data_IF_628064684408
#
_entry.id   IF_628064684408
#
_cell.length_a   1.000
_cell.length_b   1.000
_cell.length_c   1.000
_cell.angle_alpha   90.00
_cell.angle_beta   90.00
_cell.angle_gamma   90.00
#
_symmetry.space_group_name_H-M   'P 1'
#
loop_
_entity.id
_entity.type
_entity.pdbx_description
1 polymer ?
#
# COMPACT_ATOMS: atom_id res chain seq x y z
N UNK A 1 14.66 4.57 2.11
CA UNK A 1 13.93 5.47 2.82
C UNK A 1 13.85 6.85 3.72
N UNK A 2 13.98 7.63 3.54
CA UNK A 2 13.56 8.92 4.36
C UNK A 2 12.74 9.00 5.94
N UNK A 3 12.98 8.20 6.63
CA UNK A 3 12.13 8.07 7.33
C UNK A 3 12.47 9.66 8.77
N UNK A 4 10.80 9.94 9.08
CA UNK A 4 11.37 10.53 10.10
C UNK A 4 11.47 10.29 11.49
N UNK A 5 11.93 11.10 12.30
CA UNK A 5 12.36 10.05 13.53
C UNK A 5 11.09 9.81 14.19
N UNK A 6 9.95 10.22 14.42
CA UNK A 6 8.33 9.94 14.69
C UNK A 6 8.26 7.99 14.12
N UNK A 7 8.12 8.36 12.69
CA UNK A 7 8.37 6.55 11.70
C UNK A 7 9.18 5.66 12.56
N UNK A 8 10.71 6.31 12.73
CA UNK A 8 11.73 5.37 13.03
C UNK A 8 11.30 4.81 14.69
N UNK A 9 10.64 5.33 15.13
CA UNK A 9 10.22 5.24 16.85
C UNK A 9 9.18 4.43 16.57
N UNK A 10 8.17 4.32 15.84
CA UNK A 10 7.45 3.44 15.51
C UNK A 10 7.78 2.06 15.32
N UNK A 11 8.92 2.29 14.01
CA UNK A 11 9.37 0.68 13.85
C UNK A 11 10.47 0.62 15.10
N UNK A 12 10.54 0.77 16.00
CA UNK A 12 11.10 0.05 17.18
C UNK A 12 10.19 -0.06 17.83
N UNK A 13 9.44 0.31 17.86
CA UNK A 13 7.90 -0.27 19.10
C UNK A 13 7.21 -1.17 18.93
N UNK A 14 6.71 -1.29 17.15
CA UNK A 14 5.93 -2.18 16.64
C UNK A 14 7.36 -3.36 15.63
N UNK A 15 6.37 -4.55 15.81
CA UNK A 15 7.13 -5.82 14.87
C UNK A 15 6.19 -5.87 13.90
N UNK A 16 4.83 -5.97 13.63
CA UNK A 16 3.61 -6.31 12.77
C UNK A 16 2.88 -4.83 13.05
N UNK A 17 1.39 -5.04 11.74
CA UNK A 17 0.44 -4.19 12.70
C UNK A 17 -0.38 -4.60 13.39
N UNK A 18 -0.29 -6.23 13.39
CA UNK A 18 -1.24 -6.54 14.60
C UNK A 18 -0.61 -5.91 16.52
N UNK A 19 0.55 -5.91 16.25
CA UNK A 19 0.93 -5.67 17.80
C UNK A 19 0.36 -4.04 18.07
N UNK A 20 -0.34 -2.81 17.26
CA UNK A 20 -0.43 -1.95 17.41
C UNK A 20 -1.59 -1.93 18.53
N UNK A 21 -1.76 -1.39 19.56
CA UNK A 21 -2.75 -1.50 20.34
C UNK A 21 -3.86 -0.60 19.76
N UNK A 22 -4.98 -1.40 20.54
CA UNK A 22 -6.34 -1.01 19.69
C UNK A 22 -6.68 0.55 19.76
N UNK A 23 -6.42 1.21 20.68
CA UNK A 23 -6.61 2.73 21.31
C UNK A 23 -5.58 3.94 20.27
N UNK A 24 -4.40 3.17 19.75
CA UNK A 24 -3.32 3.80 18.55
C UNK A 24 -3.71 3.46 17.30
N UNK A 25 -4.76 2.61 17.29
CA UNK A 25 -4.80 2.17 15.64
C UNK A 25 -5.95 2.72 14.81
N UNK A 26 -5.14 3.77 14.06
CA UNK A 26 -5.55 4.36 12.39
C UNK A 26 -5.94 4.10 11.52
N UNK A 27 -7.39 3.85 10.79
CA UNK A 27 -7.76 3.63 9.91
C UNK A 27 -7.64 4.57 8.20
N UNK A 28 -7.74 4.25 7.21
CA UNK A 28 -8.02 4.88 5.82
C UNK A 28 -9.21 4.30 5.03
N UNK A 29 -10.34 5.13 5.15
CA UNK A 29 -11.51 5.02 4.42
C UNK A 29 -11.52 5.08 3.18
N UNK A 30 -11.70 4.14 2.09
CA UNK A 30 -11.76 3.97 0.73
C UNK A 30 -12.50 4.77 0.19
N UNK A 31 -13.81 4.98 0.95
CA UNK A 31 -14.45 5.99 0.75
C UNK A 31 -14.26 7.62 0.07
N UNK A 32 -14.03 8.06 1.41
CA UNK A 32 -13.88 9.23 1.25
C UNK A 32 -12.53 9.71 1.77
N UNK A 33 -11.49 8.66 1.73
CA UNK A 33 -10.16 9.34 1.54
C UNK A 33 -9.75 9.25 3.00
N UNK A 34 -10.28 10.01 4.46
CA UNK A 34 -9.93 10.27 5.23
C UNK A 34 -9.54 9.11 6.08
N UNK A 35 -8.35 9.82 6.94
CA UNK A 35 -7.83 9.21 8.24
C UNK A 35 -8.93 9.06 9.40
N UNK A 36 -9.11 8.04 9.80
CA UNK A 36 -10.06 8.44 11.06
C UNK A 36 -9.39 7.21 11.96
N UNK A 37 -10.01 7.41 13.53
CA UNK A 37 -9.36 6.60 14.41
C UNK A 37 -10.60 5.84 14.97
N UNK A 38 -11.72 5.64 14.40
CA UNK A 38 -13.19 5.39 14.89
C UNK A 38 -13.84 4.54 13.67
N UNK A 39 -14.25 3.15 13.53
CA UNK A 39 -14.96 2.58 13.61
C UNK A 39 -16.50 2.48 13.22
N UNK A 40 -17.64 2.68 12.38
CA UNK A 40 -17.28 3.41 11.37
C UNK A 40 -17.47 4.35 10.98
N UNK A 41 -16.60 4.58 9.97
CA UNK A 41 -16.21 6.15 9.43
C UNK A 41 -17.35 7.11 9.64
N UNK A 42 -16.76 8.04 10.73
CA UNK A 42 -17.38 9.18 11.50
C UNK A 42 -17.92 10.04 9.98
N UNK A 43 -16.94 10.28 8.85
CA UNK A 43 -18.10 11.62 7.91
C UNK A 43 -18.56 10.76 6.83
N UNK A 44 -18.64 9.38 6.53
CA UNK A 44 -19.28 8.96 5.72
C UNK A 44 -20.01 7.25 6.05
N UNK A 45 -19.95 6.90 6.92
CA UNK A 45 -20.45 5.16 7.67
C UNK A 45 -20.29 4.33 7.19
N UNK A 46 -18.47 4.33 6.43
CA UNK A 46 -17.92 3.02 5.68
C UNK A 46 -18.04 2.00 6.71
N UNK A 47 -17.86 1.00 6.85
CA UNK A 47 -17.85 -0.19 7.73
C UNK A 47 -16.43 -1.05 7.65
N UNK A 48 -15.95 -0.68 6.26
CA UNK A 48 -14.56 -1.46 6.19
C UNK A 48 -13.21 -0.13 5.75
N UNK A 49 -13.06 -0.31 7.02
CA UNK A 49 -12.09 0.70 7.19
C UNK A 49 -10.73 -0.32 7.01
N UNK A 50 -9.39 0.41 6.16
CA UNK A 50 -7.98 -0.22 5.92
C UNK A 50 -7.21 0.26 7.18
N UNK A 51 -6.51 -0.65 8.21
CA UNK A 51 -5.47 -0.10 9.05
C UNK A 51 -4.65 0.44 8.93
N UNK A 52 -4.39 1.96 8.91
CA UNK A 52 -3.11 2.21 8.41
C UNK A 52 -2.00 2.17 9.73
N UNK A 53 -1.26 1.70 8.33
CA UNK A 53 0.50 1.49 8.85
C UNK A 53 1.30 2.88 9.39
N UNK A 54 1.64 3.21 10.77
CA UNK A 54 2.30 3.96 11.22
C UNK A 54 3.47 4.46 10.35
N UNK A 55 3.78 3.84 9.85
CA UNK A 55 4.73 4.88 9.01
C UNK A 55 4.07 5.11 7.82
N UNK A 56 2.82 4.92 7.37
CA UNK A 56 2.19 5.14 6.59
C UNK A 56 2.19 6.89 6.54
N UNK A 57 2.14 7.95 5.39
CA UNK A 57 1.33 9.09 5.63
C UNK A 57 0.47 9.02 4.17
N UNK A 58 -0.61 9.51 4.18
CA UNK A 58 -1.67 9.72 2.82
C UNK A 58 -1.29 11.19 1.85
N UNK A 59 -0.18 11.07 1.83
CA UNK A 59 0.01 12.06 0.68
C UNK A 59 2.03 12.24 0.39
N UNK A 60 1.68 11.55 -0.75
CA UNK A 60 3.49 11.34 -1.36
C UNK A 60 3.26 12.72 -2.14
N UNK A 61 4.12 14.02 -1.55
CA UNK A 61 4.61 15.01 -2.47
C UNK A 61 5.33 14.82 -3.61
N UNK A 62 5.95 13.56 -3.87
CA UNK A 62 6.78 12.87 -5.38
C UNK A 62 6.32 12.35 -6.26
N UNK A 63 6.75 12.59 -7.65
CA UNK A 63 6.16 12.32 -9.05
C UNK A 63 7.01 10.46 -8.65
N UNK A 64 7.17 10.93 -10.19
CA UNK A 64 8.35 9.24 -10.19
C UNK A 64 10.00 9.37 -9.76
N UNK A 65 10.11 8.51 -8.76
CA UNK A 65 11.18 7.83 -8.09
C UNK A 65 11.49 7.10 -8.71
N UNK A 66 12.88 6.74 -9.06
CA UNK A 66 13.85 5.55 -9.98
C UNK A 66 13.98 4.62 -8.60
N UNK A 67 13.98 4.58 -7.52
CA UNK A 67 13.92 3.29 -6.57
C UNK A 67 12.29 2.84 -5.98
N UNK A 68 12.43 1.37 -6.00
CA UNK A 68 11.80 0.69 -5.02
C UNK A 68 12.19 0.33 -3.81
N UNK A 69 11.05 0.69 -2.94
CA UNK A 69 11.07 0.31 -1.41
C UNK A 69 9.72 -0.41 -0.94
N UNK A 70 10.31 -1.27 -0.26
CA UNK A 70 9.12 -1.65 0.94
C UNK A 70 9.20 -1.17 2.08
N UNK A 71 8.32 -1.01 2.89
CA UNK A 71 7.67 -0.39 4.25
C UNK A 71 8.05 -2.14 4.94
N UNK A 72 9.30 -1.89 5.78
CA UNK A 72 10.08 -2.88 7.12
C UNK A 72 9.18 -3.50 7.65
N UNK A 73 7.47 -2.58 8.03
CA UNK A 73 6.84 -3.36 9.25
C UNK A 73 5.31 -3.56 8.53
N UNK A 74 4.85 -3.24 7.41
CA UNK A 74 3.84 -3.98 7.23
C UNK A 74 4.00 -4.80 5.41
N UNK A 75 5.30 -4.76 4.89
CA UNK A 75 5.77 -5.56 3.52
C UNK A 75 5.31 -4.47 2.13
N UNK A 76 4.01 -3.69 2.55
CA UNK A 76 3.86 -2.86 1.46
C UNK A 76 4.69 -2.03 0.62
N UNK A 77 4.99 -1.86 -0.78
CA UNK A 77 5.24 -0.64 -1.05
C UNK A 77 4.93 0.51 -0.52
N UNK A 78 6.32 1.29 -0.81
CA UNK A 78 6.61 2.64 -0.36
C UNK A 78 7.46 3.34 -1.28
N UNK A 79 6.98 5.07 -1.09
CA UNK A 79 8.25 5.91 -1.62
C UNK A 79 9.40 5.30 -0.63
N UNK A 80 10.44 5.50 -1.85
CA UNK A 80 11.83 5.86 -1.35
C UNK A 80 12.38 7.17 -0.48
N UNK A 81 11.69 7.78 -0.54
CA UNK A 81 12.15 9.49 -0.39
C UNK A 81 11.65 9.71 1.00
N UNK A 82 10.09 9.31 0.87
CA UNK A 82 9.04 10.24 2.10
C UNK A 82 8.26 8.40 3.24
N UNK A 83 8.49 7.38 2.68
CA UNK A 83 7.64 6.14 3.28
C UNK A 83 5.99 6.23 3.32
N UNK A 84 5.32 7.05 2.14
CA UNK A 84 3.99 7.14 2.06
C UNK A 84 3.50 5.36 1.04
N UNK A 85 2.83 4.91 1.40
CA UNK A 85 2.01 3.93 1.17
C UNK A 85 1.31 4.21 -0.13
N UNK A 86 0.71 5.22 -0.40
CA UNK A 86 0.14 5.90 -1.70
C UNK A 86 1.00 5.64 -2.77
N UNK A 87 1.63 4.99 -3.15
CA UNK A 87 2.23 4.51 -4.42
C UNK A 87 2.11 3.60 -5.72
N UNK A 88 2.30 3.94 -6.92
CA UNK A 88 2.16 2.93 -7.93
C UNK A 88 3.66 2.01 -7.95
N UNK A 89 3.66 1.16 -8.46
CA UNK A 89 5.00 0.36 -8.68
C UNK A 89 5.03 0.48 -9.94
N UNK A 90 5.79 1.41 -11.03
CA UNK A 90 6.24 1.25 -12.21
C UNK A 90 7.22 0.72 -12.78
N UNK A 91 7.07 0.13 -13.69
CA UNK A 91 8.10 -0.67 -14.35
C UNK A 91 8.24 -0.59 -15.61
N UNK A 92 10.03 -0.98 -16.51
CA UNK A 92 9.57 -0.95 -18.09
C UNK A 92 9.44 -2.35 -18.30
N UNK A 93 8.52 -2.79 -18.70
CA UNK A 93 7.66 -4.27 -18.87
C UNK A 93 7.92 -4.73 -20.18
N UNK A 94 7.53 -3.75 -21.47
CA UNK A 94 7.83 -4.55 -23.07
C UNK A 94 8.21 -3.34 -23.77
N UNK A 95 9.09 -2.09 -23.20
CA UNK A 95 9.52 -0.80 -23.82
C UNK A 95 9.42 -0.08 -22.70
N UNK A 96 8.33 -0.47 -22.66
CA UNK A 96 7.06 1.28 -21.36
C UNK A 96 7.11 1.16 -20.57
N UNK A 97 7.04 2.31 -19.54
CA UNK A 97 6.52 2.28 -18.23
C UNK A 97 5.12 1.82 -18.12
N UNK A 98 5.11 0.40 -17.35
CA UNK A 98 3.56 0.02 -17.03
C UNK A 98 3.28 0.14 -15.56
N UNK A 99 2.57 0.16 -15.06
CA UNK A 99 2.10 -0.11 -13.32
C UNK A 99 2.44 -1.76 -13.29
N UNK A 100 2.75 -2.44 -12.55
CA UNK A 100 3.32 -3.79 -11.98
C UNK A 100 2.13 -4.30 -11.80
N UNK A 101 1.35 -3.56 -11.31
CA UNK A 101 0.24 -4.59 -10.32
C UNK A 101 -0.59 -4.62 -11.87
N UNK A 102 -1.36 -3.82 -12.49
CA UNK A 102 -2.10 -3.55 -13.27
C UNK A 102 -1.28 -4.72 -14.83
N UNK A 103 -0.44 -4.96 -14.95
CA UNK A 103 0.34 -5.32 -15.48
C UNK A 103 0.04 -7.14 -15.35
N UNK A 104 0.23 -6.89 -14.04
CA UNK A 104 -0.02 -8.79 -13.28
C UNK A 104 -1.37 -9.24 -13.46
N UNK A 105 -2.30 -8.24 -12.84
CA UNK A 105 -3.66 -8.72 -12.69
C UNK A 105 -3.83 -9.11 -14.00
N UNK A 106 -3.47 -8.37 -15.38
CA UNK A 106 -3.98 -8.52 -17.09
C UNK A 106 -3.02 -9.72 -17.26
N UNK A 107 -1.83 -10.00 -16.71
CA UNK A 107 -1.36 -11.46 -17.29
C UNK A 107 -1.67 -12.60 -16.73
N UNK A 108 -2.89 -12.57 -15.13
CA UNK A 108 -3.47 -13.46 -14.92
C UNK A 108 -4.78 -13.76 -15.47
N UNK A 109 -5.50 -12.76 -16.06
CA UNK A 109 -6.32 -12.80 -16.53
C UNK A 109 -6.29 -13.48 -17.70
N UNK A 110 -5.15 -12.83 -19.00
CA UNK A 110 -4.99 -13.84 -19.92
C UNK A 110 -4.82 -15.17 -19.78
N UNK A 111 -4.21 -15.82 -18.82
CA UNK A 111 -3.76 -17.00 -17.90
C UNK A 111 -5.34 -17.91 -18.10
N UNK A 112 -6.64 -17.10 -17.80
CA UNK A 112 -7.85 -17.86 -17.33
C UNK A 112 -8.39 -17.85 -18.65
N UNK A 113 -8.31 -17.34 -19.43
CA UNK A 113 -9.03 -16.82 -21.00
C UNK A 113 -8.52 -17.65 -22.05
N UNK A 114 -6.98 -18.36 -21.60
CA UNK A 114 -6.39 -19.25 -22.21
C UNK A 114 -6.96 -20.94 -22.74
N UNK A 115 -7.77 -20.98 -23.90
CA UNK A 115 -7.93 -22.45 -23.79
C UNK A 115 -7.18 -23.37 -23.73
N UNK A 116 -7.34 -24.41 -22.99
CA UNK A 116 -6.50 -25.41 -22.54
C UNK A 116 -7.17 -26.62 -23.49
N UNK A 117 -6.36 -27.46 -23.79
CA UNK A 117 -7.14 -28.81 -24.96
C UNK A 117 -6.35 -29.94 -24.27
N UNK A 118 -7.01 -30.93 -24.29
CA UNK A 118 -6.54 -32.18 -23.75
C UNK A 118 -6.25 -32.93 -25.08
N UNK A 119 -4.99 -33.32 -24.73
CA UNK A 119 -4.38 -34.52 -26.15
C UNK A 119 -4.10 -35.63 -25.27
N UNK A 120 -5.39 -36.62 -25.43
CA UNK A 120 -5.45 -38.07 -25.22
C UNK A 120 -5.05 -38.93 -26.50
#
# INVERSE_FOLDING_TARGET
MHLTDEQKKAMKRFSSLDDIPADERRYKCHTCHHIVDEAPCPACGEITLQQMCPVDHCHCPHDIVESLAYCPLCGAPACPECASHDVSQISRITGYLSDVAGWNAAKQQELKDRAHYDIG
#
